data_IF_012369308557
#
_entry.id   IF_012369308557
#
_cell.length_a   1.000
_cell.length_b   1.000
_cell.length_c   1.000
_cell.angle_alpha   90.00
_cell.angle_beta   90.00
_cell.angle_gamma   90.00
#
_symmetry.space_group_name_H-M   'P 1'
#
loop_
_entity.id
_entity.type
_entity.pdbx_description
1 polymer ?
#
# COMPACT_ATOMS: atom_id res chain seq x y z
N UNK A 1 -14.66 25.48 14.84
CA UNK A 1 -15.92 25.03 14.72
C UNK A 1 -16.50 24.60 12.83
N UNK A 2 -16.05 23.29 12.44
CA UNK A 2 -16.25 23.07 11.38
C UNK A 2 -16.68 21.83 10.43
N UNK A 3 -17.76 21.95 10.07
CA UNK A 3 -18.96 20.63 9.70
C UNK A 3 -17.99 19.76 8.86
N UNK A 4 -16.17 19.59 8.57
CA UNK A 4 -15.26 18.92 8.18
C UNK A 4 -14.58 17.93 8.62
N UNK A 5 -15.19 16.58 9.86
CA UNK A 5 -14.21 16.12 11.10
C UNK A 5 -12.99 15.10 10.58
N UNK A 6 -12.80 14.82 9.34
CA UNK A 6 -11.93 14.08 9.01
C UNK A 6 -11.39 14.57 7.57
N UNK A 7 -10.13 14.94 6.96
CA UNK A 7 -9.35 15.14 6.32
C UNK A 7 -8.77 13.91 5.16
N UNK A 8 -8.49 13.93 4.10
CA UNK A 8 -7.62 12.62 3.59
C UNK A 8 -6.15 13.06 4.35
N UNK A 9 -5.71 13.79 5.28
CA UNK A 9 -4.59 13.62 6.38
C UNK A 9 -4.48 12.40 7.48
N UNK A 10 -6.05 12.59 7.15
CA UNK A 10 -6.72 12.19 9.05
C UNK A 10 -6.68 10.36 8.65
N UNK A 11 -6.98 9.87 7.55
CA UNK A 11 -7.35 8.66 7.09
C UNK A 11 -6.41 8.31 6.00
N UNK A 12 -5.40 8.92 5.48
CA UNK A 12 -4.95 8.27 4.04
C UNK A 12 -3.24 8.64 4.61
N UNK A 13 -2.49 9.96 5.29
CA UNK A 13 -1.15 10.03 5.19
C UNK A 13 -0.76 9.80 6.13
N UNK A 14 -1.20 9.72 7.69
CA UNK A 14 -1.12 10.11 8.87
C UNK A 14 -1.09 7.91 8.93
N UNK A 15 -2.22 7.38 8.41
CA UNK A 15 -1.29 5.71 8.33
C UNK A 15 -0.86 5.27 7.95
N UNK A 16 -0.41 5.66 6.68
CA UNK A 16 0.70 5.25 5.80
C UNK A 16 2.36 5.88 6.38
N UNK A 17 2.07 7.16 7.07
CA UNK A 17 3.16 7.34 8.03
C UNK A 17 3.66 6.63 9.13
N UNK A 18 2.38 5.87 10.06
CA UNK A 18 2.52 4.94 11.40
C UNK A 18 2.91 3.57 10.50
N UNK A 19 2.41 3.08 9.01
CA UNK A 19 3.05 2.41 8.94
C UNK A 19 4.81 1.87 8.45
N UNK A 20 4.95 3.58 7.80
CA UNK A 20 6.81 3.25 7.04
C UNK A 20 7.04 3.52 8.27
N UNK A 21 7.19 4.32 9.59
CA UNK A 21 7.73 4.36 10.69
C UNK A 21 7.96 3.15 10.72
N UNK A 22 7.41 2.04 11.12
CA UNK A 22 7.84 0.45 11.85
C UNK A 22 8.97 -0.31 10.70
N UNK A 23 9.04 0.67 9.69
CA UNK A 23 10.45 0.33 8.62
C UNK A 23 11.69 0.76 8.61
N UNK A 24 11.53 1.77 9.56
CA UNK A 24 12.78 2.57 9.59
C UNK A 24 14.26 1.54 9.77
N UNK A 25 15.19 1.67 8.54
CA UNK A 25 16.16 0.51 8.43
C UNK A 25 15.83 -0.49 7.50
N UNK A 26 14.85 -0.51 6.95
CA UNK A 26 14.29 -1.98 6.34
C UNK A 26 14.03 -0.91 4.95
N UNK A 27 14.31 -2.06 3.76
CA UNK A 27 14.32 -1.93 2.55
C UNK A 27 12.79 -1.53 1.86
N UNK A 28 12.45 -0.72 1.41
CA UNK A 28 10.89 -1.02 0.55
C UNK A 28 11.20 -0.37 -0.55
N UNK A 29 9.99 -0.85 -1.57
CA UNK A 29 9.97 -0.60 -2.92
C UNK A 29 8.59 0.65 -2.98
N UNK A 30 8.46 1.28 -2.78
CA UNK A 30 7.40 2.52 -2.99
C UNK A 30 7.15 2.82 -4.86
N UNK A 31 5.56 2.58 -4.91
CA UNK A 31 5.10 3.12 -5.71
C UNK A 31 4.24 4.57 -5.28
N UNK A 32 4.79 5.92 -6.36
CA UNK A 32 4.16 6.90 -6.46
C UNK A 32 2.82 7.01 -7.57
N UNK A 33 2.18 7.95 -7.60
CA UNK A 33 1.21 8.18 -8.59
C UNK A 33 1.22 9.87 -9.49
N UNK A 34 2.19 10.36 -8.78
CA UNK A 34 2.25 12.46 -8.80
C UNK A 34 3.77 12.43 -9.39
N UNK A 35 3.59 13.26 -10.38
CA UNK A 35 2.86 13.54 -11.51
C UNK A 35 2.82 12.22 -12.67
N UNK A 36 3.07 11.26 -12.63
CA UNK A 36 2.79 9.80 -12.92
C UNK A 36 3.32 8.91 -11.73
N UNK A 37 3.11 7.63 -12.43
CA UNK A 37 3.76 6.28 -11.80
C UNK A 37 5.06 6.44 -12.04
N UNK A 38 5.69 6.51 -10.67
CA UNK A 38 7.12 6.01 -10.11
C UNK A 38 7.60 5.56 -9.11
N UNK A 39 8.54 3.93 -9.47
CA UNK A 39 8.84 3.04 -8.74
C UNK A 39 10.20 3.69 -8.34
N UNK A 40 10.79 3.31 -6.64
CA UNK A 40 11.93 3.89 -6.07
C UNK A 40 11.67 2.59 -4.87
N UNK A 41 13.46 2.19 -4.76
CA UNK A 41 13.54 1.07 -3.91
C UNK A 41 14.69 2.11 -2.98
N UNK A 42 13.96 1.78 -1.65
CA UNK A 42 14.53 2.72 -0.52
C UNK A 42 15.43 2.17 0.85
N UNK A 43 16.39 2.60 0.81
CA UNK A 43 16.55 1.66 2.42
C UNK A 43 16.36 3.48 3.48
N UNK A 44 14.57 3.18 4.38
CA UNK A 44 14.32 3.94 5.07
C UNK A 44 15.55 4.59 6.10
N UNK A 45 15.94 5.63 6.11
CA UNK A 45 16.05 5.81 7.48
C UNK A 45 15.38 7.13 8.20
N UNK A 46 14.63 7.85 7.85
CA UNK A 46 13.56 8.13 8.26
C UNK A 46 12.32 8.82 7.68
N UNK A 47 11.44 8.84 8.74
CA UNK A 47 9.84 8.96 8.38
C UNK A 47 9.46 10.39 9.40
N UNK A 48 8.88 11.06 9.03
CA UNK A 48 8.53 12.37 9.77
C UNK A 48 7.86 13.43 8.45
N UNK A 49 7.10 14.34 9.27
CA UNK A 49 6.43 15.35 8.33
C UNK A 49 5.87 15.00 7.07
N UNK A 50 5.39 14.19 7.17
CA UNK A 50 4.75 13.46 6.42
C UNK A 50 5.61 13.20 4.88
N UNK A 51 6.68 12.93 4.87
CA UNK A 51 8.04 12.40 4.34
C UNK A 51 8.71 11.24 4.82
N UNK A 52 8.71 10.08 4.26
CA UNK A 52 9.71 8.76 4.18
C UNK A 52 10.91 9.43 3.44
N UNK A 53 12.28 9.30 3.88
CA UNK A 53 13.28 9.51 3.56
C UNK A 53 14.47 7.94 3.50
N UNK A 54 15.28 8.14 2.41
CA UNK A 54 15.93 7.17 2.53
C UNK A 54 17.20 6.79 1.48
N UNK A 55 18.31 6.01 1.64
CA UNK A 55 19.16 5.77 0.45
C UNK A 55 18.39 5.18 -0.46
N UNK A 56 18.40 5.69 -1.45
CA UNK A 56 17.71 5.03 -2.88
C UNK A 56 18.94 3.85 -3.25
N UNK A 57 18.87 2.45 -3.54
CA UNK A 57 19.14 1.64 -3.89
C UNK A 57 19.83 1.71 -5.07
N UNK A 58 19.15 1.88 -5.99
CA UNK A 58 20.22 2.33 -7.86
C UNK A 58 21.06 3.26 -7.71
N UNK A 59 21.23 4.32 -6.90
CA UNK A 59 22.02 5.42 -7.23
C UNK A 59 23.04 5.78 -6.19
N UNK A 60 22.76 5.36 -5.11
CA UNK A 60 23.11 6.03 -3.59
C UNK A 60 22.55 7.49 -3.43
N UNK A 61 21.90 7.85 -3.84
CA UNK A 61 21.34 9.35 -2.85
C UNK A 61 20.07 9.14 -2.08
N UNK A 62 20.44 10.37 -1.46
CA UNK A 62 19.03 10.46 -0.39
C UNK A 62 17.86 10.75 -1.73
N UNK A 63 16.89 9.60 -0.89
CA UNK A 63 15.65 10.15 -1.66
C UNK A 63 14.51 10.84 -0.77
N UNK A 64 13.47 11.55 -1.41
CA UNK A 64 12.65 11.87 -0.04
C UNK A 64 11.22 12.00 -1.24
N UNK A 65 10.31 11.09 -0.61
CA UNK A 65 9.01 10.64 -1.19
C UNK A 65 7.88 11.27 -0.13
N UNK A 66 7.59 11.91 -0.89
CA UNK A 66 5.58 13.02 -0.36
C UNK A 66 4.99 11.55 0.45
N UNK A 67 4.10 11.32 1.03
CA UNK A 67 3.58 10.09 1.75
C UNK A 67 2.32 10.09 1.32
N UNK A 68 2.03 11.14 0.65
CA UNK A 68 0.46 11.59 0.16
C UNK A 68 0.17 11.56 -0.99
N UNK A 69 1.67 10.88 -2.29
CA UNK A 69 1.12 10.52 -3.03
C UNK A 69 1.70 8.81 -3.49
N UNK A 70 1.95 8.60 -2.38
CA UNK A 70 2.19 6.99 -2.26
C UNK A 70 0.91 6.11 -2.46
N UNK A 71 1.38 5.53 -3.54
CA UNK A 71 0.00 4.21 -3.25
C UNK A 71 0.29 3.05 -2.62
N UNK A 72 1.94 2.34 -3.16
CA UNK A 72 2.14 0.95 -2.03
C UNK A 72 3.58 1.29 -1.69
N UNK A 73 3.87 0.56 -1.09
CA UNK A 73 5.06 0.13 -0.22
C UNK A 73 4.97 -1.47 -0.16
N UNK A 74 5.98 -1.91 -0.44
CA UNK A 74 6.30 -3.36 -0.91
C UNK A 74 7.53 -3.75 0.00
N UNK A 75 7.47 -4.30 0.88
CA UNK A 75 8.64 -4.43 1.93
C UNK A 75 9.32 -5.67 1.84
N UNK A 76 10.73 -5.85 1.46
CA UNK A 76 11.71 -6.13 0.70
C UNK A 76 12.08 -7.33 1.97
N UNK A 77 13.02 -6.65 3.46
CA UNK A 77 13.72 -7.17 3.65
C UNK A 77 13.28 -8.06 4.67
N UNK A 78 12.02 -7.51 5.34
CA UNK A 78 11.14 -8.38 6.58
C UNK A 78 9.64 -8.72 6.30
N UNK A 79 9.71 -10.14 6.91
CA UNK A 79 8.36 -10.61 6.37
C UNK A 79 6.92 -10.25 7.99
N UNK A 80 7.48 -9.22 8.60
CA UNK A 80 6.68 -8.96 10.00
C UNK A 80 6.07 -7.84 8.67
N UNK A 81 4.55 -8.46 9.71
CA UNK A 81 3.19 -7.54 9.54
C UNK A 81 3.04 -6.42 10.23
N UNK A 82 2.81 -5.36 9.57
CA UNK A 82 2.90 -3.74 9.99
C UNK A 82 1.67 -3.91 10.87
N UNK A 83 1.90 -3.30 12.08
CA UNK A 83 0.65 -2.54 12.71
C UNK A 83 -0.04 -1.79 12.15
N UNK A 84 -1.37 -1.61 12.04
CA UNK A 84 -2.06 -0.92 11.54
C UNK A 84 -3.30 -0.51 12.83
N UNK A 85 -4.14 1.03 11.98
CA UNK A 85 -4.94 1.32 13.39
C UNK A 85 -6.13 0.62 13.30
N UNK A 86 -6.81 0.32 13.94
CA UNK A 86 -8.25 -0.12 13.85
C UNK A 86 -9.28 0.65 12.60
N UNK A 87 -9.47 0.01 11.67
CA UNK A 87 -10.77 0.20 10.59
C UNK A 87 -11.82 1.15 11.87
N UNK A 88 -11.96 2.54 11.46
CA UNK A 88 -12.41 3.52 11.84
C UNK A 88 -14.00 4.24 10.87
N UNK A 89 -15.13 4.04 11.71
CA UNK A 89 -16.22 4.46 10.70
C UNK A 89 -16.34 5.94 10.44
N UNK A 90 -16.10 6.75 10.03
CA UNK A 90 -16.08 8.07 9.79
C UNK A 90 -18.00 8.33 9.32
N UNK A 91 -18.59 9.40 10.36
CA UNK A 91 -19.45 10.02 9.51
C UNK A 91 -19.71 11.44 8.82
N UNK A 92 -18.53 11.71 8.87
CA UNK A 92 -17.82 13.00 8.22
C UNK A 92 -16.45 13.41 7.41
N UNK A 93 -16.92 13.86 6.72
CA UNK A 93 -15.64 14.60 6.17
C UNK A 93 -14.85 13.73 4.50
N UNK A 94 -13.93 13.77 4.29
CA UNK A 94 -13.75 13.14 2.78
C UNK A 94 -12.82 11.75 3.06
N UNK A 95 -12.62 11.44 3.97
CA UNK A 95 -12.51 9.86 4.41
C UNK A 95 -13.98 9.27 4.31
N UNK A 96 -15.12 9.49 4.46
CA UNK A 96 -16.89 8.80 4.10
C UNK A 96 -16.99 8.52 2.71
N UNK A 97 -15.98 9.06 1.94
CA UNK A 97 -16.57 9.03 0.64
C UNK A 97 -14.98 8.68 -0.17
N UNK A 98 -13.83 8.58 0.21
CA UNK A 98 -13.02 8.23 -0.27
C UNK A 98 -11.90 7.59 -0.12
N UNK A 99 -12.48 6.90 1.38
CA UNK A 99 -11.20 6.11 1.90
C UNK A 99 -12.18 5.01 2.38
N UNK A 100 -13.47 4.99 3.28
CA UNK A 100 -14.42 4.22 4.39
C UNK A 100 -14.79 3.13 2.99
N UNK A 101 -15.58 3.56 1.78
CA UNK A 101 -15.97 2.74 1.33
C UNK A 101 -15.14 1.31 0.48
N UNK A 102 -13.87 1.61 0.09
CA UNK A 102 -12.65 0.73 -0.10
C UNK A 102 -12.39 0.35 0.60
N UNK A 103 -11.86 1.27 1.82
CA UNK A 103 -11.32 0.05 2.99
C UNK A 103 -12.44 -1.39 3.57
N UNK A 104 -13.66 -0.64 3.45
CA UNK A 104 -14.16 -1.93 3.81
C UNK A 104 -14.90 -2.58 3.08
N UNK A 105 -15.01 -2.29 1.55
CA UNK A 105 -14.45 -3.60 0.41
C UNK A 105 -13.31 -4.53 0.66
N UNK A 106 -12.31 -3.80 0.89
CA UNK A 106 -10.96 -4.62 1.02
C UNK A 106 -11.11 -5.64 2.36
N UNK A 107 -11.58 -5.03 3.35
CA UNK A 107 -11.85 -5.93 4.70
C UNK A 107 -13.14 -7.15 4.31
N UNK A 108 -14.03 -6.56 3.53
CA UNK A 108 -14.96 -8.36 3.11
C UNK A 108 -14.19 -8.94 2.37
N UNK A 109 -13.04 -8.40 1.72
CA UNK A 109 -12.09 -9.63 0.81
C UNK A 109 -11.19 -10.14 1.11
N UNK A 110 -10.91 -10.28 3.03
CA UNK A 110 -10.05 -10.93 3.34
C UNK A 110 -9.79 -12.18 2.88
N UNK A 111 -8.63 -12.58 2.76
CA UNK A 111 -8.19 -14.08 2.41
C UNK A 111 -8.54 -14.28 1.07
N UNK A 112 -9.38 -13.84 0.22
CA UNK A 112 -9.22 -13.77 -0.92
C UNK A 112 -8.52 -13.29 -1.78
N UNK A 113 -8.38 -14.05 -3.39
CA UNK A 113 -6.94 -13.85 -4.25
C UNK A 113 -7.90 -12.48 -4.86
N UNK A 114 -7.12 -11.67 -4.76
CA UNK A 114 -8.06 -10.33 -5.78
C UNK A 114 -6.82 -9.59 -6.09
N UNK A 115 -7.20 -8.73 -7.26
CA UNK A 115 -6.52 -8.06 -8.08
C UNK A 115 -6.54 -6.47 -7.76
N UNK A 116 -5.42 -5.44 -7.55
CA UNK A 116 -5.72 -4.40 -6.77
C UNK A 116 -4.58 -3.43 -8.03
N UNK A 117 -5.53 -2.62 -8.11
CA UNK A 117 -4.92 -1.07 -8.98
C UNK A 117 -4.89 -0.07 -8.58
N UNK A 118 -4.03 0.36 -7.81
CA UNK A 118 -3.54 1.76 -7.43
C UNK A 118 -2.42 2.35 -8.27
N UNK A 119 -2.05 2.11 -9.60
CA UNK A 119 -1.04 3.11 -10.24
C UNK A 119 -1.18 2.21 -11.77
N UNK A 120 0.07 1.35 -11.66
CA UNK A 120 0.19 0.79 -13.40
C UNK A 120 -0.20 -0.93 -13.19
N UNK A 121 -1.22 -1.56 -13.80
CA UNK A 121 -1.43 -3.10 -13.88
C UNK A 121 -2.31 -3.18 -12.92
N UNK A 122 -2.54 -4.75 -12.96
CA UNK A 122 -3.35 -5.56 -11.58
C UNK A 122 -2.57 -5.94 -10.83
N UNK A 123 -2.52 -6.08 -9.82
CA UNK A 123 -1.23 -6.94 -8.60
C UNK A 123 -2.21 -7.66 -8.34
N UNK A 124 -1.80 -9.27 -8.64
CA UNK A 124 -2.49 -10.26 -7.81
C UNK A 124 -2.06 -10.55 -6.46
N UNK A 125 -3.34 -10.16 -5.81
CA UNK A 125 -2.56 -10.43 -4.09
C UNK A 125 -3.16 -10.90 -3.25
N UNK A 126 -3.08 -11.55 -1.85
CA UNK A 126 -4.26 -11.98 -1.05
C UNK A 126 -4.02 -11.12 -0.11
N UNK A 127 -5.57 -10.53 0.23
CA UNK A 127 -5.54 -9.15 1.73
C UNK A 127 -5.32 -10.19 2.94
N UNK A 128 -4.55 -9.87 3.64
CA UNK A 128 -3.98 -10.75 4.91
C UNK A 128 -4.34 -9.93 5.84
N UNK A 129 -4.68 -8.41 6.06
CA UNK A 129 -4.68 -7.32 7.03
C UNK A 129 -5.28 -5.93 6.26
N UNK A 130 -6.18 -5.28 7.15
CA UNK A 130 -6.80 -4.24 7.08
C UNK A 130 -7.05 -3.01 8.01
N UNK A 131 -6.72 -2.44 7.84
CA UNK A 131 -6.80 -0.92 9.16
C UNK A 131 -7.74 0.44 8.26
N UNK A 132 -7.52 1.44 9.22
CA UNK A 132 -8.22 2.82 8.80
C UNK A 132 -6.70 2.83 7.83
N UNK A 133 -7.02 3.68 6.69
CA UNK A 133 -6.40 3.89 5.93
C UNK A 133 -5.60 2.89 4.87
N UNK A 134 -5.17 1.69 5.04
CA UNK A 134 -4.44 0.83 4.96
C UNK A 134 -5.09 -0.63 4.28
N UNK A 135 -4.57 -1.24 3.18
CA UNK A 135 -4.65 -2.37 2.79
C UNK A 135 -3.35 -2.80 2.67
N UNK A 136 -3.23 -4.22 4.01
CA UNK A 136 -1.93 -5.47 3.45
C UNK A 136 -2.16 -6.50 3.02
N UNK A 137 -1.36 -6.61 1.82
CA UNK A 137 -1.64 -7.75 1.56
C UNK A 137 -0.52 -9.00 1.07
N UNK A 138 -0.89 -9.72 0.49
CA UNK A 138 0.72 -10.84 0.35
C UNK A 138 0.82 -10.95 -1.28
N UNK A 139 1.87 -10.72 -2.10
CA UNK A 139 1.90 -11.16 -3.34
C UNK A 139 2.70 -12.05 -3.38
N UNK A 140 2.65 -12.85 -4.72
CA UNK A 140 2.84 -14.21 -5.44
C UNK A 140 4.34 -14.79 -4.85
N UNK A 141 5.35 -14.14 -4.72
CA UNK A 141 6.85 -13.94 -3.56
C UNK A 141 6.74 -13.98 -2.21
N UNK A 142 5.20 -13.78 -1.93
CA UNK A 142 5.39 -13.69 -0.41
C UNK A 142 5.74 -12.67 0.33
N UNK A 143 5.71 -11.30 -0.45
CA UNK A 143 6.41 -10.40 0.37
C UNK A 143 4.83 -9.49 1.06
N UNK A 144 5.10 -8.67 1.86
CA UNK A 144 4.10 -7.64 2.06
C UNK A 144 3.79 -6.81 1.41
N UNK A 145 2.78 -6.56 0.59
CA UNK A 145 2.70 -5.26 0.19
C UNK A 145 1.56 -4.11 1.16
N UNK A 146 1.99 -2.95 1.27
CA UNK A 146 1.28 -1.86 2.34
C UNK A 146 0.51 -0.77 0.75
N UNK A 147 -0.38 -1.16 0.81
CA UNK A 147 -1.25 -0.02 0.02
C UNK A 147 -2.66 1.07 0.76
N UNK A 148 -2.26 2.23 0.47
CA UNK A 148 -2.78 3.11 0.77
C UNK A 148 -4.37 3.05 0.05
N UNK A 149 -5.56 2.76 1.01
CA UNK A 149 -6.87 2.93 0.38
C UNK A 149 -7.02 3.98 -0.39
N UNK A 150 -7.15 5.33 -0.10
CA UNK A 150 -6.95 6.31 -1.07
C UNK A 150 -6.42 6.47 -2.03
N UNK A 151 -5.03 5.57 -2.51
CA UNK A 151 -5.06 5.60 -3.35
C UNK A 151 -6.08 4.21 -5.02
N UNK A 152 -6.29 3.68 -3.95
CA UNK A 152 -6.98 2.35 -4.65
C UNK A 152 -7.76 2.69 -5.60
N UNK A 153 -7.87 2.71 -6.55
CA UNK A 153 -8.45 2.85 -8.08
C UNK A 153 -9.57 2.18 -8.12
N UNK A 154 -9.10 0.55 -8.07
CA UNK A 154 -10.19 -0.43 -8.37
C UNK A 154 -9.66 -2.31 -7.61
N UNK A 155 -10.54 -2.37 -7.02
CA UNK A 155 -10.17 -3.96 -6.32
C UNK A 155 -11.14 -5.17 -7.26
N UNK A 156 -10.65 -5.65 -7.79
CA UNK A 156 -11.46 -6.88 -8.88
C UNK A 156 -11.19 -8.37 -7.94
N UNK A 157 -12.25 -9.27 -7.93
CA UNK A 157 -12.14 -10.50 -7.54
C UNK A 157 -11.76 -11.12 -8.65
N UNK A 158 -10.78 -11.68 -8.35
CA UNK A 158 -10.10 -12.75 -9.08
C UNK A 158 -10.51 -14.48 -9.08
N UNK A 159 -11.63 -15.11 -10.10
CA UNK A 159 -11.72 -16.65 -9.89
C UNK A 159 -9.90 -17.23 -9.72
N UNK A 160 -10.36 -18.43 -8.91
CA UNK A 160 -9.30 -19.28 -8.33
C UNK A 160 -8.21 -20.07 -9.53
N UNK A 161 -9.40 -20.27 -10.68
CA UNK A 161 -8.25 -20.12 -11.98
C UNK A 161 -7.14 -19.50 -12.99
N UNK A 162 -7.44 -17.99 -12.83
CA UNK A 162 -6.74 -17.16 -12.70
C UNK A 162 -5.49 -17.18 -12.17
N UNK A 163 -5.85 -17.03 -10.60
CA UNK A 163 -4.48 -17.00 -9.63
C UNK A 163 -3.26 -17.99 -10.14
N UNK A 164 -3.89 -19.36 -10.52
CA UNK A 164 -3.06 -20.75 -10.67
C UNK A 164 -2.29 -20.31 -12.14
N UNK A 165 -2.96 -19.79 -13.02
CA UNK A 165 -2.12 -19.38 -14.20
C UNK A 165 -0.93 -18.46 -14.31
N UNK A 166 -1.01 -17.32 -13.17
CA UNK A 166 -0.21 -16.27 -13.41
C UNK A 166 0.54 -16.43 -12.41
N UNK A 167 0.51 -17.61 -12.07
CA UNK A 167 1.75 -17.96 -10.69
C UNK A 167 2.78 -19.44 -11.58
N UNK A 168 1.87 -19.77 -12.53
CA UNK A 168 2.79 -20.90 -13.21
C UNK A 168 3.21 -19.32 -14.54
N UNK A 169 3.04 -18.52 -14.60
CA UNK A 169 3.90 -17.59 -15.84
C UNK A 169 5.23 -16.77 -15.11
N UNK A 170 4.88 -16.66 -13.54
CA UNK A 170 5.75 -15.80 -12.91
C UNK A 170 7.04 -16.87 -12.65
N UNK A 171 6.77 -18.20 -12.55
CA UNK A 171 7.86 -19.31 -11.88
C UNK A 171 8.31 -19.52 -13.35
N UNK A 172 7.72 -19.61 -14.39
CA UNK A 172 8.48 -19.77 -15.75
C UNK A 172 9.67 -18.59 -15.79
N UNK A 173 9.07 -17.35 -15.53
CA UNK A 173 9.93 -16.52 -15.84
C UNK A 173 11.34 -16.09 -15.30
N UNK A 174 11.45 -17.11 -14.03
CA UNK A 174 12.49 -16.90 -12.62
C UNK A 174 13.77 -17.95 -13.40
N UNK A 175 13.37 -18.77 -14.34
CA UNK A 175 14.26 -19.75 -14.85
C UNK A 175 15.55 -19.35 -15.88
N UNK A 176 15.10 -18.45 -16.19
CA UNK A 176 15.81 -17.41 -17.53
C UNK A 176 16.91 -16.56 -17.15
#
# INVERSE_FOLDING_TARGET
>A
MGHFDKTKCDCCVCPMQCVLEQFINEEVIILTNFPGPAVIQIKINKVENFIVSGLDIADNNIAHVSICNIVTATIVTTRKLPDVKPIQQNTKGECVCCEDPITNVANSLLGKPICITGGVGCDIVIIVKVGEGIVIAEDITKRNVVFSSCALSIIKEVSEVSSLRTRRKSLEKTQE
#
